data_IF_452774431295
#
_entry.id   IF_452774431295
#
_cell.length_a   1.000
_cell.length_b   1.000
_cell.length_c   1.000
_cell.angle_alpha   90.00
_cell.angle_beta   90.00
_cell.angle_gamma   90.00
#
_symmetry.space_group_name_H-M   'P 1'
#
loop_
_entity.id
_entity.type
_entity.pdbx_description
1 polymer ?
#
# COMPACT_ATOMS: atom_id res chain seq x y z
N UNK A 1 -29.55 -3.56 19.61
CA UNK A 1 -29.20 -1.79 19.74
C UNK A 1 -27.75 -2.08 19.20
N UNK A 2 -27.07 -1.32 18.37
CA UNK A 2 -25.55 -1.11 18.12
C UNK A 2 -25.36 0.03 19.37
N UNK A 3 -24.49 -0.98 19.79
CA UNK A 3 -23.66 0.06 21.36
C UNK A 3 -22.68 0.85 20.74
N UNK A 4 -23.02 2.42 20.23
CA UNK A 4 -22.28 3.40 20.21
C UNK A 4 -21.29 4.06 21.65
N UNK A 5 -20.25 3.13 22.00
CA UNK A 5 -19.07 3.44 22.46
C UNK A 5 -17.95 4.36 21.50
N UNK A 6 -17.20 5.13 22.52
CA UNK A 6 -16.14 5.70 21.85
C UNK A 6 -15.37 4.99 20.48
N UNK A 7 -15.03 5.57 19.33
CA UNK A 7 -14.60 4.94 18.54
C UNK A 7 -13.16 4.81 18.89
N UNK A 8 -12.17 3.68 18.53
CA UNK A 8 -11.05 3.36 18.88
C UNK A 8 -9.89 3.88 18.04
N UNK A 9 -9.11 4.71 19.07
CA UNK A 9 -7.99 5.17 18.02
C UNK A 9 -6.85 4.21 18.00
N UNK A 10 -6.64 3.75 17.63
CA UNK A 10 -5.46 2.77 17.55
C UNK A 10 -5.56 2.70 16.07
N UNK A 11 -4.32 3.34 15.53
CA UNK A 11 -3.84 3.36 14.19
C UNK A 11 -4.49 1.97 13.07
N UNK A 12 -5.53 2.69 11.98
CA UNK A 12 -5.50 1.25 11.30
C UNK A 12 -4.31 0.45 10.55
N UNK A 13 -3.99 -1.06 10.46
CA UNK A 13 -3.15 -1.67 9.77
C UNK A 13 -3.61 -1.26 8.62
N UNK A 14 -2.54 -1.63 7.51
CA UNK A 14 -3.13 -2.34 5.48
C UNK A 14 -3.87 -3.34 5.75
N UNK A 15 -4.30 -3.36 4.51
CA UNK A 15 -4.60 -4.73 4.17
C UNK A 15 -3.91 -5.76 3.56
N UNK A 16 -4.37 -6.95 3.54
CA UNK A 16 -3.07 -7.57 2.87
C UNK A 16 -3.25 -7.41 1.45
N UNK A 17 -2.32 -7.49 0.57
CA UNK A 17 -2.03 -7.24 -0.57
C UNK A 17 -0.71 -6.79 -0.91
N UNK A 18 -0.83 -6.06 -2.51
CA UNK A 18 0.55 -5.68 -2.98
C UNK A 18 0.52 -4.12 -2.54
N UNK A 19 1.53 -2.91 -2.54
CA UNK A 19 1.70 -2.01 -2.31
C UNK A 19 2.57 -1.14 -3.40
N UNK A 20 2.09 -0.35 -4.20
CA UNK A 20 3.07 0.63 -4.84
C UNK A 20 3.06 2.39 -4.85
N UNK A 21 4.38 3.15 -5.08
CA UNK A 21 3.96 4.27 -4.42
C UNK A 21 4.44 4.89 -6.55
N UNK A 22 3.52 5.58 -6.72
CA UNK A 22 3.62 6.50 -7.81
C UNK A 22 3.31 7.74 -7.45
N UNK A 23 4.67 8.45 -8.47
CA UNK A 23 4.47 9.98 -8.66
C UNK A 23 3.60 10.83 -9.05
N UNK A 24 3.39 11.64 -8.72
CA UNK A 24 1.89 12.75 -9.42
C UNK A 24 3.03 13.59 -10.24
N UNK A 25 2.87 13.50 -11.57
CA UNK A 25 3.12 14.73 -12.63
C UNK A 25 3.37 16.04 -12.01
N UNK A 26 4.43 16.97 -11.78
CA UNK A 26 4.56 18.30 -11.58
C UNK A 26 3.74 18.02 -10.19
N UNK A 27 4.18 17.78 -8.96
CA UNK A 27 4.18 17.67 -8.29
C UNK A 27 5.57 17.13 -7.05
N UNK A 28 5.74 16.75 -5.71
CA UNK A 28 6.75 16.33 -5.05
C UNK A 28 6.29 15.28 -4.23
N UNK A 29 4.95 15.03 -4.43
CA UNK A 29 3.72 14.21 -3.67
C UNK A 29 3.62 12.71 -4.92
N UNK A 30 3.87 11.57 -4.02
CA UNK A 30 3.26 10.33 -4.09
C UNK A 30 1.50 9.79 -4.10
N UNK A 31 1.10 8.79 -4.97
CA UNK A 31 0.31 8.33 -3.93
C UNK A 31 0.82 6.65 -3.93
N UNK A 32 -0.23 6.30 -2.96
CA UNK A 32 0.14 4.85 -2.81
C UNK A 32 -1.06 4.27 -2.94
N UNK A 33 -0.57 3.37 -4.05
CA UNK A 33 -1.49 2.09 -4.66
C UNK A 33 -1.71 0.78 -3.99
N UNK A 34 -2.72 0.01 -3.72
CA UNK A 34 -3.19 -0.97 -3.32
C UNK A 34 -3.68 -2.20 -4.52
N UNK A 35 -2.81 -2.98 -4.40
CA UNK A 35 -3.47 -4.48 -5.55
C UNK A 35 -3.65 -5.67 -4.90
N UNK A 36 -4.59 -6.46 -5.53
CA UNK A 36 -4.69 -8.00 -4.40
C UNK A 36 -3.76 -8.43 -4.65
N UNK A 37 -3.61 -9.15 -6.23
CA UNK A 37 -2.73 -9.73 -6.73
C UNK A 37 -2.03 -9.55 -7.54
N UNK A 38 -0.86 -9.95 -7.42
CA UNK A 38 0.59 -9.75 -8.60
C UNK A 38 0.62 -9.34 -9.33
N UNK A 39 -0.40 -10.17 -10.54
CA UNK A 39 -1.02 -9.69 -11.67
C UNK A 39 -1.18 -8.09 -12.16
N UNK A 40 -2.18 -7.70 -10.98
CA UNK A 40 -2.41 -6.39 -11.27
C UNK A 40 -1.76 -5.49 -10.71
N UNK A 41 -0.51 -5.88 -10.04
CA UNK A 41 0.30 -5.00 -9.42
C UNK A 41 1.52 -4.79 -10.79
N UNK A 42 1.66 -5.81 -11.58
CA UNK A 42 2.69 -6.15 -12.68
C UNK A 42 1.62 -5.22 -13.72
N UNK A 43 0.64 -4.80 -14.04
CA UNK A 43 -0.19 -4.47 -14.74
C UNK A 43 -0.09 -2.84 -14.54
N UNK A 44 0.12 -2.31 -13.30
CA UNK A 44 0.41 -1.45 -13.02
C UNK A 44 1.42 -0.41 -12.95
N UNK A 45 2.43 -1.82 -12.91
CA UNK A 45 3.60 -1.46 -12.97
C UNK A 45 4.46 -0.85 -14.60
N UNK A 46 3.34 -1.51 -14.95
CA UNK A 46 3.55 -1.77 -17.13
C UNK A 46 2.97 -0.59 -17.34
N UNK A 47 1.89 -0.10 -16.13
CA UNK A 47 1.02 1.39 -17.23
C UNK A 47 1.77 2.43 -16.16
N UNK A 48 2.48 2.50 -15.53
CA UNK A 48 2.85 3.76 -15.02
C UNK A 48 4.75 3.80 -15.35
N UNK A 49 5.36 2.93 -15.86
CA UNK A 49 6.81 2.71 -16.34
C UNK A 49 7.71 4.08 -16.75
N UNK A 50 6.51 4.63 -17.19
CA UNK A 50 6.97 6.33 -17.31
C UNK A 50 7.03 7.18 -16.42
N UNK A 51 6.34 6.78 -15.47
CA UNK A 51 6.54 7.40 -14.07
C UNK A 51 7.42 7.15 -12.98
N UNK A 52 8.03 7.73 -11.75
CA UNK A 52 9.00 7.31 -10.63
C UNK A 52 8.15 5.89 -9.78
N UNK A 53 7.50 4.74 -10.64
CA UNK A 53 7.10 3.87 -9.89
C UNK A 53 8.21 3.10 -8.70
N UNK A 54 7.58 2.87 -7.31
CA UNK A 54 8.09 2.53 -6.26
C UNK A 54 7.20 0.92 -6.12
N UNK A 55 7.83 0.00 -6.02
CA UNK A 55 7.44 -0.90 -4.95
C UNK A 55 7.60 -1.27 -3.85
N UNK A 56 6.47 -0.84 -2.94
CA UNK A 56 6.46 -0.60 -1.44
C UNK A 56 7.03 -2.03 -0.68
N UNK A 57 6.05 -3.16 -1.39
CA UNK A 57 6.20 -4.43 -1.14
C UNK A 57 4.85 -4.86 -0.72
N UNK A 58 4.70 -6.41 -0.39
CA UNK A 58 3.46 -7.12 -0.20
C UNK A 58 3.22 -7.06 1.40
N UNK A 59 1.70 -6.81 1.75
CA UNK A 59 1.34 -6.58 3.13
C UNK A 59 0.44 -8.20 3.41
N UNK A 60 1.15 -8.64 4.21
CA UNK A 60 -0.03 -10.02 4.84
C UNK A 60 -0.01 -9.75 6.25
N UNK A 61 -0.97 -10.52 7.00
CA UNK A 61 -0.93 -10.65 8.48
C UNK A 61 -0.65 -9.16 8.96
N UNK A 62 -0.53 -8.11 7.93
CA UNK A 62 -0.33 -6.76 8.53
C UNK A 62 1.59 -6.32 9.05
N UNK A 63 2.24 -7.18 8.29
CA UNK A 63 3.73 -6.93 8.27
C UNK A 63 4.05 -6.37 6.51
N UNK A 64 4.95 -6.57 6.23
CA UNK A 64 5.95 -6.19 5.16
C UNK A 64 6.73 -7.50 4.84
N UNK A 65 6.28 -8.59 3.80
CA UNK A 65 6.76 -9.72 3.79
C UNK A 65 8.00 -9.15 2.61
N UNK A 66 8.03 -8.14 1.97
CA UNK A 66 8.48 -7.88 0.82
C UNK A 66 9.21 -6.49 0.92
N UNK A 67 9.53 -6.11 -0.43
CA UNK A 67 9.88 -4.63 -0.97
C UNK A 67 10.61 -4.29 0.08
N UNK A 68 10.66 -2.57 -0.16
CA UNK A 68 11.65 -1.22 0.63
C UNK A 68 11.11 -1.65 2.04
N UNK A 69 9.83 -2.06 2.48
CA UNK A 69 9.37 -1.93 3.73
C UNK A 69 9.76 -3.47 4.60
N UNK A 70 10.03 -4.29 3.73
CA UNK A 70 10.18 -5.75 4.19
C UNK A 70 10.64 -5.72 5.91
N UNK A 71 10.22 -6.33 6.56
CA UNK A 71 10.15 -6.50 8.24
C UNK A 71 9.31 -6.02 9.23
N UNK A 72 8.62 -4.63 8.15
CA UNK A 72 8.61 -3.40 9.00
C UNK A 72 6.95 -3.74 9.59
N UNK A 73 6.34 -3.79 10.23
CA UNK A 73 4.84 -3.29 10.38
C UNK A 73 4.18 -2.59 10.00
N UNK A 74 2.68 -2.73 9.37
CA UNK A 74 2.04 -1.74 8.63
C UNK A 74 1.27 -0.40 9.28
N UNK A 75 1.45 -0.64 10.87
CA UNK A 75 0.58 0.21 11.93
C UNK A 75 1.87 1.84 11.95
#
# INVERSE_FOLDING_TARGET
MRKSGRPSNAPKKLKDGFYMSISITNTSRSVRIMRETFEQMKLVETQYKDRNFKYLGQVKDNFWINGENKGKATT
#
